data_IF_854115193860
#
_entry.id   IF_854115193860
#
_cell.length_a   1.000
_cell.length_b   1.000
_cell.length_c   1.000
_cell.angle_alpha   90.00
_cell.angle_beta   90.00
_cell.angle_gamma   90.00
#
_symmetry.space_group_name_H-M   'P 1'
#
loop_
_entity.id
_entity.type
_entity.pdbx_description
1 polymer ?
#
# COMPACT_ATOMS: atom_id res chain seq x y z
N UNK A 1 -0.99 -8.76 3.13
CA UNK A 1 -1.92 -7.65 3.74
C UNK A 1 -2.36 -6.58 2.97
N UNK A 2 -3.96 -7.10 2.79
CA UNK A 2 -4.67 -6.00 1.56
C UNK A 2 -5.51 -5.66 2.82
N UNK A 3 -6.34 -4.35 2.48
CA UNK A 3 -7.50 -3.77 3.20
C UNK A 3 -7.33 -3.47 4.53
N UNK A 4 -6.16 -3.26 5.40
CA UNK A 4 -6.22 -2.68 6.84
C UNK A 4 -5.88 -1.54 6.90
N UNK A 5 -6.88 -1.46 7.77
CA UNK A 5 -7.48 -0.05 7.82
C UNK A 5 -6.09 1.04 9.35
N UNK A 6 -6.09 1.92 8.43
CA UNK A 6 -4.65 3.03 9.45
C UNK A 6 -5.11 3.22 10.71
N UNK A 7 -6.75 3.42 10.95
CA UNK A 7 -7.64 3.36 12.62
C UNK A 7 -8.40 2.41 12.38
N UNK A 8 -8.60 2.03 14.08
CA UNK A 8 -9.23 1.44 14.44
C UNK A 8 -10.03 2.18 15.53
N UNK A 9 -11.04 1.56 16.41
CA UNK A 9 -12.40 2.44 17.46
C UNK A 9 -11.35 2.06 18.41
N UNK A 10 -11.20 3.30 19.22
CA UNK A 10 -10.54 3.33 20.42
C UNK A 10 -10.84 2.01 21.49
N UNK A 11 -12.57 2.44 21.50
CA UNK A 11 -13.26 1.64 22.64
C UNK A 11 -14.39 0.83 22.00
N UNK A 12 -13.22 -0.34 21.54
CA UNK A 12 -14.09 -1.54 20.82
C UNK A 12 -15.74 -2.19 21.87
N UNK A 13 -16.99 -1.84 21.70
CA UNK A 13 -18.00 -2.66 22.44
C UNK A 13 -17.96 -3.99 21.83
N UNK A 14 -18.44 -5.24 22.95
CA UNK A 14 -18.91 -6.51 22.02
C UNK A 14 -20.66 -6.24 21.66
N UNK A 15 -21.29 -6.58 20.94
CA UNK A 15 -22.01 -7.02 20.34
C UNK A 15 -22.70 -5.76 19.92
N UNK A 16 -24.28 -5.88 19.82
CA UNK A 16 -24.74 -4.97 18.45
C UNK A 16 -25.06 -3.29 19.64
N UNK A 17 -24.18 -1.94 18.96
CA UNK A 17 -24.92 -0.97 19.93
C UNK A 17 -26.21 -0.64 19.26
N UNK A 18 -27.46 0.16 20.40
CA UNK A 18 -28.37 0.82 19.75
C UNK A 18 -28.47 2.30 19.61
N UNK A 19 -29.02 2.58 18.63
CA UNK A 19 -28.96 4.07 18.09
C UNK A 19 -29.15 5.01 19.28
N UNK A 20 -29.68 4.52 20.32
CA UNK A 20 -29.89 6.02 21.21
C UNK A 20 -28.57 5.71 22.18
N UNK A 21 -27.64 4.68 21.84
CA UNK A 21 -26.77 4.25 23.32
C UNK A 21 -25.24 4.60 22.14
N UNK A 22 -25.70 5.30 20.91
CA UNK A 22 -24.67 5.23 20.23
C UNK A 22 -24.44 6.99 20.64
N UNK A 23 -23.12 7.57 20.73
CA UNK A 23 -22.58 8.67 20.76
C UNK A 23 -22.37 9.17 19.47
N UNK A 24 -22.71 11.08 19.24
CA UNK A 24 -21.84 11.57 17.92
C UNK A 24 -20.82 11.32 17.40
N UNK A 25 -20.09 11.11 18.13
CA UNK A 25 -18.42 10.46 17.72
C UNK A 25 -18.00 8.98 17.67
N UNK A 26 -17.10 8.73 16.87
CA UNK A 26 -16.23 7.41 17.33
C UNK A 26 -14.87 7.81 17.32
N UNK A 27 -14.51 7.59 18.85
CA UNK A 27 -13.27 7.80 19.15
C UNK A 27 -11.85 6.94 18.11
N UNK A 28 -11.21 7.25 17.50
CA UNK A 28 -10.26 6.56 16.83
C UNK A 28 -8.75 6.20 17.31
N UNK A 29 -8.20 5.33 17.16
CA UNK A 29 -6.75 5.29 17.37
C UNK A 29 -6.28 4.30 16.34
N UNK A 30 -4.55 5.17 16.52
CA UNK A 30 -4.00 3.80 15.43
C UNK A 30 -3.57 3.01 15.27
N UNK A 31 -4.04 2.09 13.90
CA UNK A 31 -3.72 0.52 14.12
C UNK A 31 -2.16 0.29 14.02
N UNK A 32 -1.98 -0.77 14.24
CA UNK A 32 -0.42 -1.61 14.39
C UNK A 32 -0.06 -1.75 12.60
N UNK A 33 0.73 -1.51 12.34
CA UNK A 33 1.25 -1.00 10.77
C UNK A 33 2.12 -2.97 10.83
N UNK A 34 1.31 -3.51 10.27
CA UNK A 34 1.43 -4.97 10.22
C UNK A 34 2.68 -5.16 9.23
N UNK A 35 3.33 -4.52 8.19
CA UNK A 35 4.20 -4.86 7.03
C UNK A 35 5.25 -3.93 7.59
N UNK A 36 5.47 -3.10 8.67
CA UNK A 36 6.51 -2.54 9.26
C UNK A 36 7.18 -3.27 10.48
N UNK A 37 6.16 -4.03 11.45
CA UNK A 37 6.19 -4.67 12.46
C UNK A 37 6.45 -6.70 11.74
N UNK A 38 6.27 -7.09 10.77
CA UNK A 38 6.30 -8.01 10.22
C UNK A 38 7.99 -8.90 10.58
N UNK A 39 8.36 -9.26 10.80
CA UNK A 39 9.49 -9.78 11.35
C UNK A 39 9.94 -11.55 10.79
N UNK A 40 9.61 -11.49 9.38
CA UNK A 40 9.91 -12.93 8.47
C UNK A 40 11.00 -12.51 7.76
N UNK A 41 11.37 -14.20 7.83
CA UNK A 41 12.96 -14.31 6.86
C UNK A 41 11.99 -14.58 5.19
N UNK A 42 11.28 -13.77 4.56
CA UNK A 42 10.79 -13.45 3.15
C UNK A 42 10.89 -12.05 2.29
N UNK A 43 11.29 -12.14 1.24
CA UNK A 43 10.80 -10.67 0.86
C UNK A 43 9.65 -10.09 1.18
N UNK A 44 9.76 -8.75 1.52
CA UNK A 44 8.65 -7.93 1.63
C UNK A 44 8.32 -7.02 0.50
N UNK A 45 6.97 -6.91 -0.42
CA UNK A 45 6.84 -5.73 -1.78
C UNK A 45 5.85 -5.34 -0.90
N UNK A 46 6.12 -3.83 -0.42
CA UNK A 46 4.95 -3.18 -0.35
C UNK A 46 4.10 -2.97 -1.74
N UNK A 47 3.13 -2.14 -1.54
CA UNK A 47 2.47 -1.61 -2.35
C UNK A 47 1.85 0.32 -1.90
N UNK A 48 2.42 0.83 -3.12
CA UNK A 48 2.27 2.70 -2.75
C UNK A 48 1.18 2.91 -3.63
N UNK A 49 0.20 3.86 -3.61
CA UNK A 49 -0.19 4.37 -4.33
C UNK A 49 -0.71 6.08 -4.12
N UNK A 50 -0.09 6.91 -4.81
CA UNK A 50 -0.45 8.21 -4.97
C UNK A 50 -0.92 8.60 -5.70
N UNK A 51 -1.29 10.16 -5.55
CA UNK A 51 -1.92 11.24 -6.68
C UNK A 51 -0.94 12.75 -6.83
N UNK A 52 -0.37 12.42 -5.93
CA UNK A 52 0.63 13.84 -6.57
C UNK A 52 2.17 13.25 -7.12
N UNK A 53 2.44 13.09 -8.25
CA UNK A 53 3.56 12.46 -9.10
C UNK A 53 5.09 13.14 -8.36
N UNK A 54 4.73 14.81 -7.94
CA UNK A 54 6.03 15.53 -7.36
C UNK A 54 6.73 14.57 -6.51
N UNK A 55 6.11 14.20 -5.55
CA UNK A 55 6.94 13.88 -4.16
C UNK A 55 6.96 12.38 -4.29
N UNK A 56 5.75 11.49 -4.96
CA UNK A 56 5.55 10.05 -4.50
C UNK A 56 6.85 9.29 -4.93
N UNK A 57 7.55 9.42 -5.57
CA UNK A 57 8.82 8.30 -5.58
C UNK A 57 9.87 8.71 -4.32
N UNK A 58 9.85 9.96 -3.68
CA UNK A 58 10.43 10.21 -1.78
C UNK A 58 9.75 9.65 -1.17
N UNK A 59 8.38 9.93 -1.44
CA UNK A 59 7.34 9.14 -0.45
C UNK A 59 7.25 7.34 -0.07
N UNK A 60 7.75 6.75 -1.39
CA UNK A 60 7.74 5.35 -1.91
C UNK A 60 9.49 4.72 -1.21
N UNK A 61 10.30 5.93 -1.45
CA UNK A 61 11.69 5.33 -0.54
C UNK A 61 11.92 5.44 0.32
N UNK A 62 10.98 6.46 1.40
CA UNK A 62 10.82 6.40 2.61
C UNK A 62 9.91 5.04 3.28
N UNK A 63 9.30 4.68 2.67
CA UNK A 63 7.97 3.76 2.63
C UNK A 63 9.05 2.46 3.16
N UNK A 64 10.00 2.42 1.80
CA UNK A 64 10.79 0.93 1.56
C UNK A 64 11.57 0.92 2.57
N UNK A 65 12.29 2.06 2.94
CA UNK A 65 12.90 2.15 4.23
C UNK A 65 12.76 1.85 6.06
N UNK A 66 11.72 2.57 6.13
CA UNK A 66 10.96 2.91 6.71
C UNK A 66 10.10 1.89 7.36
N UNK A 67 9.84 0.97 6.77
CA UNK A 67 9.03 -0.90 6.92
C UNK A 67 10.02 -1.93 6.68
N UNK A 68 11.67 -1.30 6.21
CA UNK A 68 12.36 -2.30 5.94
C UNK A 68 11.90 -3.64 4.61
N UNK A 69 11.99 -2.82 3.52
CA UNK A 69 10.66 -3.46 2.56
C UNK A 69 12.40 -4.32 1.79
N UNK A 70 12.11 -4.85 0.89
CA UNK A 70 13.10 -5.35 -0.06
C UNK A 70 12.53 -4.30 -1.12
N UNK A 71 11.24 -4.18 -1.79
CA UNK A 71 11.28 -3.58 -2.63
C UNK A 71 9.32 -2.61 -2.43
N UNK A 72 9.34 -1.29 -3.17
CA UNK A 72 7.99 -1.07 -3.65
C UNK A 72 7.31 -0.61 -4.73
N UNK A 73 6.25 -1.27 -5.05
CA UNK A 73 5.51 -1.22 -6.66
C UNK A 73 4.82 0.31 -5.39
N UNK A 74 5.34 1.44 -6.68
CA UNK A 74 4.39 2.57 -6.57
C UNK A 74 3.47 2.87 -8.11
N UNK A 75 1.96 3.17 -7.41
CA UNK A 75 0.84 3.67 -8.80
C UNK A 75 0.74 4.69 -8.56
N UNK A 76 1.14 6.07 -9.10
CA UNK A 76 0.58 7.14 -9.75
C UNK A 76 -0.63 7.10 -10.18
N UNK A 77 -2.10 7.86 -9.64
CA UNK A 77 -3.01 8.36 -10.18
C UNK A 77 -3.18 9.38 -10.59
N UNK A 78 -3.74 9.32 -12.16
CA UNK A 78 -3.67 10.62 -12.94
C UNK A 78 -4.60 10.61 -14.08
N UNK A 79 -4.37 11.23 -14.57
CA UNK A 79 -5.36 11.07 -16.34
C UNK A 79 -5.14 10.15 -16.95
N UNK A 80 -3.93 9.39 -17.23
CA UNK A 80 -4.35 7.89 -18.13
C UNK A 80 -4.51 6.99 -16.71
N UNK A 81 -4.53 6.84 -15.77
CA UNK A 81 -4.53 5.88 -14.59
C UNK A 81 -6.07 6.61 -13.35
N UNK A 82 -6.93 5.70 -13.78
CA UNK A 82 -8.16 6.35 -12.31
C UNK A 82 -8.69 5.07 -11.65
N UNK A 83 -8.63 5.39 -10.32
CA UNK A 83 -8.96 4.29 -9.39
C UNK A 83 -10.19 3.41 -10.06
N UNK A 84 -9.79 2.04 -9.57
CA UNK A 84 -10.75 1.15 -10.46
C UNK A 84 -10.24 0.94 -11.53
N UNK A 85 -9.38 1.46 -12.88
CA UNK A 85 -9.01 0.82 -14.01
C UNK A 85 -8.69 -0.23 -14.23
N UNK A 86 -8.70 -1.15 -15.40
CA UNK A 86 -8.79 -2.51 -15.52
C UNK A 86 -6.89 -2.60 -15.64
N UNK A 87 -6.30 -1.07 -16.52
CA UNK A 87 -5.08 -1.30 -16.38
C UNK A 87 -4.26 -0.11 -15.28
N UNK A 88 -3.13 -0.28 -15.49
CA UNK A 88 -1.93 0.36 -14.76
C UNK A 88 -0.63 -0.06 -15.54
N UNK A 89 0.26 1.46 -14.19
CA UNK A 89 1.77 0.85 -14.89
C UNK A 89 2.02 1.36 -13.32
N UNK A 90 3.53 1.16 -13.30
CA UNK A 90 3.98 0.95 -11.74
C UNK A 90 5.32 1.41 -11.93
N UNK A 91 5.42 1.76 -11.17
CA UNK A 91 7.54 1.66 -10.82
C UNK A 91 7.73 0.97 -9.71
N UNK A 92 8.36 -0.31 -10.11
CA UNK A 92 9.34 -1.20 -9.16
C UNK A 92 10.11 -0.64 -8.29
N UNK A 93 10.20 -0.30 -7.36
CA UNK A 93 11.72 0.27 -6.35
C UNK A 93 12.20 -0.67 -5.48
N UNK A 94 13.52 -0.47 -5.87
CA UNK A 94 14.10 -1.68 -4.33
C UNK A 94 15.04 -0.25 -3.70
N UNK A 95 16.67 -0.59 -3.59
CA UNK A 95 16.92 0.10 -2.37
C UNK A 95 18.25 0.94 -3.12
N UNK A 96 18.18 -0.07 -4.73
CA UNK A 96 19.29 0.07 -6.06
C UNK A 96 18.85 0.41 -7.12
N UNK A 97 17.32 0.24 -7.63
CA UNK A 97 17.04 0.24 -8.49
C UNK A 97 15.99 0.82 -8.68
N UNK A 98 15.58 1.66 -10.13
CA UNK A 98 13.81 2.26 -9.95
C UNK A 98 13.13 1.59 -11.36
N UNK A 99 12.55 0.71 -11.47
CA UNK A 99 12.50 0.26 -12.48
C UNK A 99 10.85 0.22 -13.11
N UNK A 100 10.37 0.99 -14.75
CA UNK A 100 8.89 1.24 -14.40
C UNK A 100 8.18 0.53 -15.75
N UNK A 101 7.42 -0.50 -15.43
CA UNK A 101 6.64 -0.66 -16.45
C UNK A 101 5.88 0.02 -17.29
N UNK A 102 5.62 -0.19 -18.51
CA UNK A 102 4.20 0.00 -19.22
C UNK A 102 2.59 0.00 -19.11
N UNK A 103 1.98 0.86 -19.50
CA UNK A 103 0.83 1.04 -18.93
C UNK A 103 0.14 -0.69 -19.30
N UNK A 104 -0.04 -1.30 -18.76
CA UNK A 104 -0.71 -2.66 -19.15
C UNK A 104 -2.32 -2.81 -18.46
N UNK A 105 -2.78 -4.18 -18.97
CA UNK A 105 -3.40 -5.30 -18.00
C UNK A 105 -2.95 -5.25 -16.69
N UNK A 106 -3.82 -5.26 -15.45
CA UNK A 106 -3.52 -5.65 -14.01
C UNK A 106 -2.52 -6.83 -14.17
N UNK A 107 -3.32 -8.11 -14.81
CA UNK A 107 -2.40 -9.38 -14.72
C UNK A 107 -1.27 -9.51 -15.55
N UNK A 108 -1.18 -8.65 -16.57
CA UNK A 108 0.14 -8.39 -17.12
C UNK A 108 0.89 -7.59 -15.72
N UNK A 109 0.82 -6.87 -15.00
CA UNK A 109 1.64 -5.68 -14.49
C UNK A 109 1.88 -7.10 -13.33
N UNK A 110 0.82 -7.58 -12.68
CA UNK A 110 1.13 -8.66 -11.71
C UNK A 110 2.22 -9.56 -12.24
N UNK A 111 2.50 -10.43 -13.11
CA UNK A 111 3.04 -11.11 -13.63
C UNK A 111 4.70 -10.75 -13.65
N UNK A 112 4.84 -9.46 -14.26
CA UNK A 112 6.22 -8.57 -14.39
C UNK A 112 6.25 -8.10 -12.53
N UNK A 113 5.69 -7.88 -12.04
CA UNK A 113 5.69 -7.61 -10.60
C UNK A 113 6.49 -8.70 -9.61
N UNK A 114 6.00 -10.16 -10.45
CA UNK A 114 6.35 -11.58 -9.74
C UNK A 114 7.73 -11.92 -10.54
N UNK A 115 7.70 -11.68 -11.54
CA UNK A 115 9.67 -11.77 -12.44
C UNK A 115 10.25 -10.78 -11.64
N UNK A 116 9.82 -9.45 -11.06
CA UNK A 116 11.24 -8.39 -10.68
C UNK A 116 11.36 -9.05 -9.50
N UNK A 117 10.59 -9.32 -8.58
CA UNK A 117 10.23 -9.97 -7.42
C UNK A 117 11.50 -11.36 -7.05
N UNK A 118 11.51 -12.04 -8.23
CA UNK A 118 12.42 -13.22 -8.10
C UNK A 118 13.59 -12.81 -8.61
N UNK A 119 14.22 -11.27 -8.78
CA UNK A 119 15.69 -11.12 -9.20
C UNK A 119 16.22 -10.10 -8.08
N UNK A 120 15.16 -9.92 -6.88
CA UNK A 120 15.88 -9.18 -5.82
C UNK A 120 15.95 -9.90 -4.37
#
# INVERSE_FOLDING_TARGET
CAAVSDFICANPKDGKIKKDQMGDKIELKLNIDILKNLNLKCKKIGFKMEMDAKNALNNAKDMLKNKNLDAVCLNILGDDIKFGSNETKISFITKDTVMQTSLAQKEIIASQITKLAKNI
#
